data_IF_735182977341
#
_entry.id   IF_735182977341
#
_cell.length_a   1.000
_cell.length_b   1.000
_cell.length_c   1.000
_cell.angle_alpha   90.00
_cell.angle_beta   90.00
_cell.angle_gamma   90.00
#
_symmetry.space_group_name_H-M   'P 1'
#
loop_
_entity.id
_entity.type
_entity.pdbx_description
1 polymer ?
#
# COMPACT_ATOMS: atom_id res chain seq x y z
N UNK A 1 -18.98 17.50 4.32
CA UNK A 1 -18.70 16.28 3.70
C UNK A 1 -17.18 16.37 3.53
N UNK A 2 -16.34 15.36 4.67
CA UNK A 2 -15.05 14.98 4.93
C UNK A 2 -14.10 14.91 3.47
N UNK A 3 -13.02 14.48 2.41
CA UNK A 3 -12.56 14.32 1.50
C UNK A 3 -11.29 13.91 1.74
N UNK A 4 -10.68 12.70 1.10
CA UNK A 4 -9.26 12.57 0.44
C UNK A 4 -8.81 12.23 -0.55
N UNK A 5 -7.91 12.59 -1.31
CA UNK A 5 -7.07 12.03 -2.16
C UNK A 5 -6.34 11.17 -2.45
N UNK A 6 -6.83 10.25 -3.09
CA UNK A 6 -5.81 9.28 -3.56
C UNK A 6 -5.23 9.07 -4.25
N UNK A 7 -3.72 9.27 -4.54
CA UNK A 7 -2.81 9.63 -6.08
C UNK A 7 -1.82 8.41 -6.16
N UNK A 8 -2.22 8.31 -7.27
CA UNK A 8 -1.65 6.75 -8.14
C UNK A 8 -0.80 7.34 -9.77
N UNK A 9 0.23 6.40 -10.07
CA UNK A 9 0.48 6.52 -11.57
C UNK A 9 0.55 5.78 -12.29
N UNK A 10 0.32 5.67 -13.67
CA UNK A 10 0.12 4.28 -14.49
C UNK A 10 1.20 3.71 -14.65
N UNK A 11 1.12 2.22 -14.18
CA UNK A 11 1.91 1.17 -14.19
C UNK A 11 2.54 0.68 -15.35
N UNK A 12 2.05 0.78 -16.57
CA UNK A 12 2.32 0.93 -18.06
C UNK A 12 1.76 1.82 -18.99
N UNK A 13 2.23 1.49 -20.52
CA UNK A 13 1.78 2.37 -21.21
C UNK A 13 0.29 2.05 -21.67
N UNK A 14 -0.23 0.94 -22.13
CA UNK A 14 -1.68 0.35 -21.89
C UNK A 14 -2.79 1.10 -20.97
N UNK A 15 -2.11 0.85 -19.42
CA UNK A 15 -2.76 1.40 -18.53
C UNK A 15 -2.80 3.19 -18.21
N UNK A 16 -1.56 4.16 -18.50
CA UNK A 16 -1.84 4.86 -18.91
C UNK A 16 -3.06 5.39 -19.56
N UNK A 17 -2.77 4.91 -21.06
CA UNK A 17 -3.98 4.71 -22.18
C UNK A 17 -5.74 4.71 -21.46
N UNK A 18 -5.14 3.48 -20.96
CA UNK A 18 -6.60 3.10 -20.17
C UNK A 18 -7.12 4.06 -19.12
N UNK A 19 -6.64 4.65 -18.43
CA UNK A 19 -6.67 5.53 -17.23
C UNK A 19 -7.03 7.21 -17.95
N UNK A 20 -6.68 7.33 -19.20
CA UNK A 20 -6.68 8.73 -20.18
C UNK A 20 -8.30 8.27 -20.53
N UNK A 21 -9.22 7.26 -20.83
CA UNK A 21 -10.24 7.07 -21.66
C UNK A 21 -11.27 7.99 -21.08
N UNK A 22 -11.32 8.08 -19.27
CA UNK A 22 -12.30 8.62 -19.02
C UNK A 22 -12.80 10.28 -18.97
N UNK A 23 -11.10 10.88 -19.78
CA UNK A 23 -11.23 12.16 -19.78
C UNK A 23 -11.77 12.48 -20.88
N UNK A 24 -12.03 11.58 -22.37
CA UNK A 24 -12.43 11.34 -22.97
C UNK A 24 -13.77 10.95 -23.39
N UNK A 25 -14.28 10.56 -22.59
CA UNK A 25 -16.07 10.41 -22.45
C UNK A 25 -16.58 11.66 -21.94
N UNK A 26 -15.89 13.03 -21.26
CA UNK A 26 -16.54 14.34 -20.52
C UNK A 26 -16.37 15.27 -22.09
N UNK A 27 -15.64 15.04 -23.46
CA UNK A 27 -15.46 16.33 -24.05
C UNK A 27 -16.52 16.45 -25.32
N UNK A 28 -17.69 15.81 -24.82
CA UNK A 28 -18.39 16.70 -25.89
C UNK A 28 -18.95 18.54 -25.85
N UNK A 29 -18.30 18.81 -24.82
CA UNK A 29 -18.47 20.29 -23.94
C UNK A 29 -17.79 21.28 -23.98
N UNK A 30 -16.07 21.25 -24.25
CA UNK A 30 -15.38 21.49 -24.17
C UNK A 30 -13.98 21.53 -25.08
N UNK A 31 -14.04 22.76 -26.08
CA UNK A 31 -12.90 22.90 -27.00
C UNK A 31 -11.25 23.33 -26.38
N UNK A 32 -10.49 22.06 -25.93
CA UNK A 32 -8.87 22.59 -25.66
C UNK A 32 -8.43 20.71 -25.79
N UNK A 33 -7.26 21.66 -27.07
CA UNK A 33 -6.50 20.03 -27.81
C UNK A 33 -5.33 19.81 -26.94
N UNK A 34 -5.65 18.95 -26.37
CA UNK A 34 -4.88 18.13 -25.24
C UNK A 34 -3.65 17.37 -26.21
N UNK A 35 -2.25 17.68 -25.39
CA UNK A 35 -1.58 16.37 -25.87
C UNK A 35 -0.55 15.32 -24.88
N UNK A 36 -0.74 14.48 -24.66
CA UNK A 36 -0.29 13.72 -24.17
C UNK A 36 -0.77 13.79 -22.65
N UNK A 37 -1.70 13.03 -22.16
CA UNK A 37 -2.46 12.48 -20.37
C UNK A 37 -1.98 13.76 -19.22
N UNK A 38 -2.68 14.57 -19.18
CA UNK A 38 -2.99 15.19 -17.75
C UNK A 38 -3.18 14.52 -16.46
N UNK A 39 -3.17 15.41 -15.34
CA UNK A 39 -3.73 14.95 -14.28
C UNK A 39 -4.88 14.47 -14.36
N UNK A 40 -6.06 13.22 -13.71
CA UNK A 40 -6.93 13.15 -14.13
C UNK A 40 -7.52 12.24 -12.68
N UNK A 41 -9.40 12.44 -12.97
CA UNK A 41 -9.50 11.73 -12.15
C UNK A 41 -10.27 10.42 -12.52
N UNK A 42 -9.77 9.41 -11.64
CA UNK A 42 -10.25 7.86 -12.31
C UNK A 42 -11.59 7.46 -11.43
N UNK A 43 -11.93 7.26 -10.50
CA UNK A 43 -13.09 7.17 -9.91
C UNK A 43 -13.18 7.92 -8.53
N UNK A 44 -14.75 7.68 -7.89
CA UNK A 44 -14.55 7.98 -6.54
C UNK A 44 -15.33 6.98 -5.56
N UNK A 45 -15.11 7.24 -4.32
CA UNK A 45 -15.96 6.27 -3.57
C UNK A 45 -16.61 6.84 -2.41
N UNK A 46 -17.23 6.88 -1.81
CA UNK A 46 -17.85 6.83 -0.56
C UNK A 46 -18.10 5.98 0.81
N UNK A 47 -17.61 6.46 1.71
CA UNK A 47 -17.61 5.62 3.06
C UNK A 47 -19.07 6.37 3.88
N UNK A 48 -20.64 5.85 3.96
CA UNK A 48 -21.44 6.60 4.89
C UNK A 48 -22.48 7.68 4.29
N UNK A 49 -22.07 8.03 2.93
CA UNK A 49 -22.00 9.46 2.63
C UNK A 49 -21.01 10.71 3.16
N UNK A 50 -20.94 10.46 4.33
CA UNK A 50 -19.87 10.93 4.88
C UNK A 50 -18.70 11.81 4.74
N UNK A 51 -17.68 10.72 3.91
CA UNK A 51 -16.37 10.41 3.63
C UNK A 51 -16.37 10.25 2.25
N UNK A 52 -15.96 11.35 1.60
CA UNK A 52 -15.67 10.69 -0.03
C UNK A 52 -13.96 10.64 -0.58
N UNK A 53 -13.37 10.03 -0.32
CA UNK A 53 -12.36 9.38 -1.91
C UNK A 53 -12.44 9.59 -2.97
N UNK A 54 -11.19 10.34 -3.30
CA UNK A 54 -11.19 10.87 -4.71
C UNK A 54 -9.72 10.27 -5.48
N UNK A 55 -9.65 8.94 -6.05
CA UNK A 55 -8.68 8.72 -7.23
C UNK A 55 -8.09 9.70 -8.29
N UNK A 56 -6.74 10.39 -7.88
CA UNK A 56 -6.63 10.63 -8.94
C UNK A 56 -5.37 10.31 -9.61
N UNK A 57 -5.01 10.11 -10.92
CA UNK A 57 -3.50 9.93 -11.15
C UNK A 57 -2.82 10.82 -11.79
N UNK A 58 -1.24 10.78 -11.59
CA UNK A 58 -0.24 11.89 -12.66
C UNK A 58 0.24 10.79 -13.57
N UNK A 59 0.70 11.62 -14.64
CA UNK A 59 1.13 10.98 -15.83
C UNK A 59 2.41 10.78 -16.02
N UNK A 60 2.67 9.80 -14.88
CA UNK A 60 4.23 9.46 -15.30
C UNK A 60 4.05 8.02 -14.66
N UNK A 61 5.11 7.02 -15.85
CA UNK A 61 5.67 6.08 -15.66
C UNK A 61 6.89 5.31 -14.58
N UNK A 62 6.88 4.49 -14.15
CA UNK A 62 7.51 3.83 -13.19
C UNK A 62 9.16 4.28 -13.24
N UNK A 63 9.83 4.41 -14.38
CA UNK A 63 10.57 4.73 -14.72
C UNK A 63 10.66 6.40 -14.86
N UNK A 64 9.86 7.35 -15.08
CA UNK A 64 9.68 8.61 -15.23
C UNK A 64 10.17 9.27 -14.21
N UNK A 65 9.24 8.49 -13.02
CA UNK A 65 9.30 8.58 -11.71
C UNK A 65 10.31 8.70 -11.05
N UNK A 66 11.30 7.76 -11.26
CA UNK A 66 12.37 7.11 -10.83
C UNK A 66 13.38 8.08 -11.13
N UNK A 67 13.06 8.49 -12.37
CA UNK A 67 14.19 9.02 -13.37
C UNK A 67 14.54 10.83 -12.48
N UNK A 68 13.60 11.07 -12.67
CA UNK A 68 13.17 12.49 -11.93
C UNK A 68 12.06 12.22 -11.09
N UNK A 69 12.46 12.77 -9.65
CA UNK A 69 11.58 12.60 -8.69
C UNK A 69 10.71 14.18 -8.39
N UNK A 70 11.92 14.72 -8.51
CA UNK A 70 11.15 16.72 -8.62
C UNK A 70 10.14 16.83 -9.60
N UNK A 71 10.43 15.99 -10.50
CA UNK A 71 8.79 16.08 -11.90
C UNK A 71 7.80 15.65 -10.90
N UNK A 72 8.25 14.08 -10.50
CA UNK A 72 6.87 13.47 -9.98
C UNK A 72 6.92 13.86 -8.48
N UNK A 73 6.98 14.96 -7.65
CA UNK A 73 6.97 15.74 -6.82
C UNK A 73 5.79 16.98 -7.27
N UNK A 74 6.07 17.29 -8.14
CA UNK A 74 5.64 18.72 -8.90
C UNK A 74 4.28 18.62 -9.29
N UNK A 75 4.39 17.18 -10.25
CA UNK A 75 2.67 16.16 -10.42
C UNK A 75 2.60 16.44 -9.08
N UNK A 76 2.58 15.75 -8.19
CA UNK A 76 2.09 14.90 -6.95
C UNK A 76 1.21 16.57 -5.90
N UNK A 77 2.16 17.37 -6.01
CA UNK A 77 1.79 18.93 -5.63
C UNK A 77 -0.09 19.20 -6.70
N UNK A 78 0.70 19.15 -7.69
CA UNK A 78 -0.13 19.45 -9.10
C UNK A 78 -1.76 19.34 -8.47
N UNK A 79 -1.58 17.58 -8.40
CA UNK A 79 -2.51 17.49 -8.35
C UNK A 79 -3.62 17.27 -7.47
N UNK A 80 -2.93 17.25 -5.84
CA UNK A 80 -3.61 18.07 -4.82
C UNK A 80 -4.32 19.39 -5.21
N UNK A 81 -3.53 20.23 -5.75
CA UNK A 81 -4.12 21.39 -6.05
C UNK A 81 -5.35 21.50 -7.10
N UNK A 82 -4.99 20.58 -8.12
CA UNK A 82 -6.16 20.25 -8.81
C UNK A 82 -7.48 19.56 -8.46
N UNK A 83 -7.78 18.90 -7.34
CA UNK A 83 -8.21 17.72 -6.51
C UNK A 83 -8.81 18.78 -5.32
N UNK A 84 -8.20 20.00 -4.93
CA UNK A 84 -8.48 21.09 -3.82
C UNK A 84 -9.59 22.12 -5.04
N UNK A 85 -9.35 22.56 -5.92
CA UNK A 85 -9.67 23.68 -6.54
C UNK A 85 -11.33 23.06 -7.61
N UNK A 86 -11.26 21.58 -7.35
CA UNK A 86 -12.29 20.71 -8.30
C UNK A 86 -13.19 20.60 -7.31
N UNK A 87 -12.72 19.60 -6.12
CA UNK A 87 -13.52 19.40 -4.89
C UNK A 87 -13.80 20.20 -3.82
N UNK A 88 -13.60 21.20 -3.25
CA UNK A 88 -13.40 22.23 -2.14
C UNK A 88 -12.40 21.33 -1.13
N UNK A 89 -12.85 21.15 -0.07
CA UNK A 89 -12.00 20.55 0.89
C UNK A 89 -11.43 19.31 0.62
N UNK A 90 -10.31 19.74 1.03
CA UNK A 90 -8.98 17.95 0.84
C UNK A 90 -9.13 17.79 2.45
N UNK A 91 -9.44 16.94 3.49
CA UNK A 91 -8.67 16.88 4.57
C UNK A 91 -7.35 15.70 4.79
N UNK A 92 -7.54 14.85 3.89
CA UNK A 92 -5.98 14.01 3.67
C UNK A 92 -5.55 13.68 2.28
N UNK A 93 -4.16 13.51 2.35
CA UNK A 93 -3.63 12.81 0.94
C UNK A 93 -2.81 11.59 1.23
N UNK A 94 -3.73 10.42 0.32
CA UNK A 94 -3.05 9.20 0.30
C UNK A 94 -2.25 8.97 -0.89
N UNK A 95 -0.85 7.98 -0.90
CA UNK A 95 -0.37 7.89 -1.83
C UNK A 95 -0.18 6.64 -2.02
N UNK A 96 -1.02 6.25 -3.38
CA UNK A 96 -0.54 4.79 -3.42
C UNK A 96 0.54 4.03 -4.56
N UNK A 97 1.01 2.88 -4.88
CA UNK A 97 2.74 2.64 -5.69
C UNK A 97 3.83 3.39 -5.41
N UNK A 98 3.90 3.76 -6.20
CA UNK A 98 5.89 4.26 -6.68
C UNK A 98 5.68 5.57 -5.91
N UNK A 99 4.01 6.15 -6.07
CA UNK A 99 3.99 7.83 -5.32
C UNK A 99 4.31 7.20 -3.90
N UNK A 100 4.07 6.99 -3.37
CA UNK A 100 4.49 6.52 -1.98
C UNK A 100 6.09 6.55 -1.47
N UNK A 101 6.55 5.97 -2.72
CA UNK A 101 8.15 5.79 -2.68
C UNK A 101 8.70 7.04 -2.85
N UNK A 102 8.31 7.57 -4.12
CA UNK A 102 9.22 8.66 -4.25
C UNK A 102 8.56 10.43 -3.55
N UNK A 103 9.39 11.17 -3.26
CA UNK A 103 9.45 12.23 -2.54
C UNK A 103 9.92 12.16 -1.32
N UNK A 104 10.78 11.51 -0.98
CA UNK A 104 11.49 10.80 0.39
C UNK A 104 9.81 10.07 1.29
N UNK A 105 9.15 9.35 0.82
CA UNK A 105 8.37 8.79 0.67
C UNK A 105 6.86 9.15 1.26
N UNK A 106 6.54 10.40 1.05
CA UNK A 106 5.90 11.49 0.84
C UNK A 106 6.27 12.61 1.36
N UNK A 107 7.33 12.60 2.62
CA UNK A 107 8.28 13.86 3.31
C UNK A 107 8.24 15.14 2.77
N UNK A 108 8.53 15.26 1.57
CA UNK A 108 8.76 16.29 1.03
C UNK A 108 7.33 17.00 0.00
N UNK A 109 6.40 15.65 -0.49
CA UNK A 109 4.82 16.17 -0.46
C UNK A 109 4.16 16.99 0.80
N UNK A 110 4.17 16.41 2.02
CA UNK A 110 3.68 16.68 3.17
C UNK A 110 4.45 18.22 3.70
N UNK A 111 5.94 18.90 3.44
CA UNK A 111 6.27 19.94 3.74
C UNK A 111 5.39 21.04 2.70
N UNK A 112 5.42 21.01 2.09
CA UNK A 112 4.22 21.54 0.50
C UNK A 112 2.79 21.46 0.88
N UNK A 113 2.04 21.27 1.45
CA UNK A 113 0.83 21.08 1.41
C UNK A 113 -0.08 20.95 2.69
N UNK A 114 -1.35 21.70 3.40
CA UNK A 114 -1.44 21.52 4.86
C UNK A 114 -2.14 20.91 5.16
N UNK A 115 -2.25 19.11 4.62
CA UNK A 115 -3.54 18.43 5.07
C UNK A 115 -2.17 17.05 5.10
N UNK A 116 -2.35 16.37 6.14
CA UNK A 116 -2.02 15.00 6.27
C UNK A 116 -1.49 14.18 4.88
N UNK A 117 -0.59 13.77 5.05
CA UNK A 117 0.14 12.93 3.40
C UNK A 117 0.51 11.44 4.55
N UNK A 118 0.02 10.25 3.75
CA UNK A 118 -0.03 9.11 4.51
C UNK A 118 0.41 8.25 2.93
N UNK A 119 1.23 6.77 3.67
CA UNK A 119 1.86 6.19 2.13
C UNK A 119 1.11 4.82 2.15
N UNK A 120 0.65 4.12 2.79
CA UNK A 120 -0.79 2.96 2.98
C UNK A 120 0.31 2.07 4.00
N UNK A 121 1.66 2.11 4.33
CA UNK A 121 2.58 1.56 5.00
C UNK A 121 1.85 0.66 6.03
N UNK A 122 1.47 1.89 6.99
CA UNK A 122 0.50 1.43 8.37
C UNK A 122 -0.78 0.52 7.95
N UNK A 123 -1.62 0.66 7.04
CA UNK A 123 -2.70 -0.37 6.74
C UNK A 123 -1.85 -1.82 5.83
N UNK A 124 -0.34 -1.65 5.74
CA UNK A 124 -0.40 -2.88 5.24
C UNK A 124 0.22 -3.79 6.18
N UNK A 125 1.18 -2.56 7.01
CA UNK A 125 1.53 -3.63 8.22
C UNK A 125 0.55 -4.46 8.90
N UNK A 126 -0.13 -3.76 9.28
CA UNK A 126 -1.73 -4.26 10.11
C UNK A 126 -2.12 -5.10 9.54
N UNK A 127 -2.22 -5.27 8.19
CA UNK A 127 -2.98 -6.11 7.33
C UNK A 127 -2.45 -7.57 7.42
N UNK A 128 -1.00 -7.71 7.46
CA UNK A 128 -0.07 -8.55 8.00
C UNK A 128 -0.15 -9.17 9.21
N UNK A 129 0.17 -8.05 10.31
CA UNK A 129 0.01 -8.65 11.17
C UNK A 129 -1.30 -9.53 12.12
N UNK A 130 -2.51 -8.81 11.39
CA UNK A 130 -3.63 -9.07 11.97
C UNK A 130 -4.17 -10.65 11.24
N UNK A 131 -3.32 -10.84 10.41
CA UNK A 131 -3.15 -12.55 9.70
C UNK A 131 -2.49 -13.30 10.49
N UNK A 132 -1.33 -12.87 10.81
CA UNK A 132 -0.40 -13.35 11.69
C UNK A 132 -0.55 -13.95 12.77
N UNK A 133 -1.75 -13.07 13.89
CA UNK A 133 -2.13 -13.13 14.99
C UNK A 133 -3.12 -14.38 15.22
N UNK A 134 -3.95 -14.01 13.63
CA UNK A 134 -4.93 -15.45 13.66
C UNK A 134 -4.30 -17.09 13.52
N UNK A 135 -2.68 -16.94 13.49
CA UNK A 135 -1.92 -18.75 13.37
C UNK A 135 -1.66 -18.87 14.43
N UNK A 136 -1.75 -20.06 14.64
CA UNK A 136 -0.63 -20.72 15.91
C UNK A 136 0.73 -21.01 15.43
N UNK A 137 1.73 -20.00 15.54
CA UNK A 137 2.92 -20.08 15.54
C UNK A 137 3.60 -20.78 16.61
N UNK A 138 4.45 -21.48 16.05
CA UNK A 138 5.48 -22.26 17.48
C UNK A 138 6.72 -22.14 17.29
N UNK A 139 7.10 -21.86 15.65
CA UNK A 139 8.57 -21.71 15.14
C UNK A 139 8.84 -20.49 14.89
N UNK A 140 9.75 -20.47 14.42
CA UNK A 140 10.08 -18.56 14.41
C UNK A 140 9.67 -17.82 13.00
N UNK A 141 9.54 -17.16 13.34
CA UNK A 141 9.11 -16.37 11.79
C UNK A 141 10.06 -15.91 11.24
N UNK A 142 10.08 -16.10 10.09
CA UNK A 142 11.46 -15.85 9.21
C UNK A 142 10.52 -14.15 7.90
N UNK A 143 11.59 -12.78 7.89
CA UNK A 143 11.38 -11.82 7.42
C UNK A 143 12.29 -11.82 6.66
N UNK A 144 11.69 -11.49 5.30
CA UNK A 144 12.45 -10.82 3.85
C UNK A 144 12.19 -9.45 4.18
N UNK A 145 13.29 -8.52 4.07
CA UNK A 145 13.39 -7.00 3.66
C UNK A 145 12.93 -6.39 5.18
N UNK A 146 13.65 -7.06 6.00
CA UNK A 146 13.61 -6.21 7.57
C UNK A 146 13.94 -5.19 7.97
N UNK A 147 14.51 -4.33 6.72
CA UNK A 147 15.05 -2.43 6.98
C UNK A 147 13.99 -2.33 6.17
N UNK A 148 12.59 -2.47 5.39
CA UNK A 148 12.05 -1.83 4.96
C UNK A 148 11.22 -0.98 6.06
N UNK A 149 10.24 -0.07 6.05
CA UNK A 149 9.88 1.01 6.75
C UNK A 149 8.10 -0.35 6.99
N UNK A 150 7.43 -1.16 6.31
CA UNK A 150 6.70 -2.21 6.66
C UNK A 150 7.22 -3.48 7.42
N UNK A 151 8.99 -3.91 7.20
CA UNK A 151 9.14 -4.80 7.72
C UNK A 151 9.82 -4.26 9.10
N UNK A 152 10.50 -3.27 9.10
CA UNK A 152 10.79 -2.53 10.42
C UNK A 152 9.80 -2.76 11.68
N UNK A 153 8.40 -1.65 10.98
CA UNK A 153 7.37 -1.79 12.13
C UNK A 153 7.06 -3.07 12.08
N UNK A 154 6.64 -4.27 11.32
CA UNK A 154 5.74 -5.55 12.02
C UNK A 154 6.89 -6.07 12.85
N UNK A 155 8.18 -6.59 12.32
CA UNK A 155 9.07 -6.63 13.40
C UNK A 155 8.76 -6.45 14.46
N UNK A 156 9.10 -5.15 14.66
CA UNK A 156 8.64 -4.58 16.28
C UNK A 156 7.30 -5.20 16.90
N UNK A 157 6.09 -5.18 16.43
CA UNK A 157 4.69 -5.86 16.21
C UNK A 157 4.86 -7.11 16.87
N UNK A 158 5.34 -8.00 16.24
CA UNK A 158 5.51 -9.83 15.78
C UNK A 158 6.37 -9.86 17.22
N UNK A 159 7.70 -8.93 17.50
CA UNK A 159 8.51 -9.17 18.89
C UNK A 159 7.81 -8.83 20.05
N UNK A 160 7.13 -7.93 19.82
CA UNK A 160 6.21 -7.32 21.26
C UNK A 160 4.78 -8.14 21.77
N UNK A 161 4.47 -8.77 20.69
CA UNK A 161 3.27 -9.44 20.73
C UNK A 161 4.49 -11.45 20.85
N UNK A 162 5.58 -11.78 21.55
CA UNK A 162 6.34 -12.36 22.36
C UNK A 162 6.18 -13.51 20.89
N UNK A 163 6.50 -13.50 20.04
CA UNK A 163 6.67 -13.96 18.50
C UNK A 163 8.58 -13.55 18.36
N UNK A 164 8.88 -15.14 18.37
CA UNK A 164 10.33 -15.39 18.07
C UNK A 164 10.66 -14.78 16.25
N UNK A 165 11.30 -14.52 16.18
CA UNK A 165 11.94 -13.80 14.34
C UNK A 165 13.12 -14.23 14.18
N UNK A 166 13.16 -14.37 12.85
CA UNK A 166 14.73 -14.98 12.19
C UNK A 166 14.34 -13.54 11.42
N UNK A 167 15.40 -12.66 10.78
CA UNK A 167 15.57 -11.44 9.82
C UNK A 167 16.43 -11.93 9.22
N UNK A 168 16.27 -11.61 7.75
CA UNK A 168 17.54 -11.09 6.93
C UNK A 168 18.47 -9.96 6.85
N UNK A 169 18.44 -9.05 7.48
CA UNK A 169 19.34 -8.08 7.62
C UNK A 169 19.98 -7.82 8.97
N UNK A 170 21.34 -7.85 8.98
CA UNK A 170 22.26 -7.88 10.27
C UNK A 170 21.86 -6.50 11.01
N UNK A 171 22.15 -5.91 10.39
CA UNK A 171 21.73 -4.05 10.80
C UNK A 171 20.19 -4.36 11.35
N UNK A 172 18.96 -4.49 11.21
CA UNK A 172 17.71 -4.70 11.86
C UNK A 172 17.66 -5.57 13.55
N UNK A 173 18.46 -6.73 12.85
CA UNK A 173 18.82 -7.72 14.15
C UNK A 173 19.57 -6.86 15.17
N UNK A 174 20.80 -6.46 15.15
CA UNK A 174 21.77 -5.52 15.76
C UNK A 174 21.05 -4.36 16.21
N UNK A 175 19.88 -3.91 15.94
CA UNK A 175 19.01 -2.68 16.21
C UNK A 175 18.14 -2.43 17.42
N UNK A 176 17.63 -4.02 17.04
CA UNK A 176 16.14 -4.57 17.78
C UNK A 176 16.74 -5.71 18.79
N UNK A 177 17.53 -6.22 18.26
CA UNK A 177 17.95 -7.53 19.37
C UNK A 177 17.28 -8.57 18.86
N UNK A 178 16.87 -9.14 17.63
CA UNK A 178 16.56 -9.84 16.84
C UNK A 178 17.64 -10.79 16.49
N UNK A 179 16.54 -12.21 16.16
CA UNK A 179 17.77 -13.25 15.45
C UNK A 179 17.90 -12.98 14.25
N UNK A 180 19.41 -13.13 13.35
CA UNK A 180 19.74 -12.61 12.24
C UNK A 180 20.36 -14.14 11.53
N UNK A 181 19.73 -14.71 10.29
CA UNK A 181 20.37 -15.63 9.63
C UNK A 181 20.73 -14.96 7.95
N UNK A 182 21.10 -15.78 7.54
CA UNK A 182 20.86 -15.83 6.20
C UNK A 182 19.76 -15.91 5.24
N UNK A 183 19.51 -15.32 4.70
CA UNK A 183 18.10 -15.74 3.98
C UNK A 183 17.37 -17.18 3.46
N UNK A 184 18.43 -17.71 2.85
CA UNK A 184 18.15 -19.25 2.51
C UNK A 184 17.83 -19.88 4.39
N UNK A 185 18.98 -19.40 4.80
CA UNK A 185 18.61 -20.48 6.08
C UNK A 185 17.38 -20.19 6.98
N UNK A 186 17.00 -19.06 7.19
CA UNK A 186 15.93 -18.60 7.41
C UNK A 186 14.39 -19.03 6.82
N UNK A 187 14.45 -18.97 5.81
CA UNK A 187 13.22 -19.60 5.21
C UNK A 187 13.16 -21.18 5.01
N UNK A 188 14.65 -21.76 5.23
CA UNK A 188 14.62 -23.37 5.69
C UNK A 188 14.05 -23.56 6.87
N UNK A 189 14.15 -22.76 7.64
CA UNK A 189 13.50 -23.22 9.10
C UNK A 189 12.24 -22.75 9.87
N UNK A 190 11.56 -22.08 8.68
CA UNK A 190 10.17 -21.43 9.22
C UNK A 190 9.14 -21.81 8.28
N UNK A 191 7.69 -22.35 9.21
CA UNK A 191 6.61 -22.23 8.49
C UNK A 191 5.76 -20.92 8.34
N UNK A 192 6.32 -20.09 8.36
CA UNK A 192 5.92 -18.46 8.32
C UNK A 192 7.00 -17.97 7.38
N UNK A 193 7.06 -17.66 6.31
CA UNK A 193 7.97 -16.81 5.48
C UNK A 193 7.25 -15.27 5.52
N UNK A 194 8.01 -14.23 5.91
CA UNK A 194 7.30 -12.95 5.65
C UNK A 194 8.06 -12.05 4.51
N UNK A 195 7.01 -11.54 3.29
CA UNK A 195 8.11 -10.71 2.68
C UNK A 195 7.78 -9.25 2.52
N UNK A 196 8.66 -8.56 2.75
CA UNK A 196 8.74 -7.04 3.11
C UNK A 196 9.71 -5.55 2.72
N UNK A 197 8.51 -5.55 1.46
CA UNK A 197 9.23 -4.57 0.73
C UNK A 197 10.16 -4.73 -0.14
N UNK A 198 10.49 -3.56 -1.05
CA UNK A 198 11.56 -3.63 -2.49
C UNK A 198 13.10 -4.12 -1.92
N UNK A 199 13.45 -4.33 -1.06
CA UNK A 199 14.84 -4.09 -0.35
C UNK A 199 15.64 -5.45 0.33
N UNK A 200 14.18 -6.05 -0.06
CA UNK A 200 14.43 -7.93 0.28
C UNK A 200 15.12 -9.00 -0.71
N UNK A 201 15.82 -9.62 0.19
CA UNK A 201 16.18 -10.71 -1.30
C UNK A 201 14.95 -11.29 -1.45
N UNK A 202 15.37 -12.05 -3.04
CA UNK A 202 14.48 -12.54 -4.11
C UNK A 202 15.03 -14.06 -3.91
N UNK A 203 13.96 -15.07 -3.30
CA UNK A 203 15.01 -16.39 -3.12
C UNK A 203 13.67 -17.40 -4.11
N UNK A 204 14.74 -18.45 -4.51
CA UNK A 204 13.45 -19.32 -5.17
C UNK A 204 12.70 -20.16 -4.21
N UNK A 205 11.88 -20.27 -4.58
CA UNK A 205 10.34 -20.90 -3.82
C UNK A 205 10.63 -22.54 -3.44
N UNK A 206 11.95 -23.14 -3.89
CA UNK A 206 12.80 -24.58 -3.62
C UNK A 206 13.17 -24.27 -2.57
N UNK A 207 13.67 -23.08 -2.13
CA UNK A 207 14.51 -23.02 -0.57
C UNK A 207 13.41 -23.49 0.79
N UNK A 208 12.04 -22.92 0.53
CA UNK A 208 10.86 -22.55 1.59
C UNK A 208 10.68 -24.66 2.35
N UNK A 209 10.48 -24.47 3.09
CA UNK A 209 9.92 -25.97 3.77
C UNK A 209 8.47 -26.22 2.89
N UNK A 210 8.31 -27.82 2.99
CA UNK A 210 7.12 -28.24 1.61
C UNK A 210 5.74 -27.58 2.66
N UNK A 211 5.34 -27.19 3.34
CA UNK A 211 4.39 -27.17 4.12
C UNK A 211 4.50 -25.33 4.59
N UNK A 212 5.51 -24.54 4.30
CA UNK A 212 5.77 -23.14 4.60
C UNK A 212 4.30 -22.29 3.78
N UNK A 213 3.81 -21.25 5.04
CA UNK A 213 2.96 -19.96 4.06
C UNK A 213 4.11 -18.81 4.31
N UNK A 214 3.58 -18.19 2.76
CA UNK A 214 4.67 -17.04 2.51
C UNK A 214 3.61 -15.86 2.52
N UNK A 215 3.38 -14.60 3.40
CA UNK A 215 2.80 -13.60 3.16
C UNK A 215 3.61 -12.57 2.81
N UNK A 216 3.42 -12.44 1.27
CA UNK A 216 4.16 -11.29 0.81
C UNK A 216 3.50 -10.29 0.36
N UNK A 217 4.34 -9.06 0.69
CA UNK A 217 3.83 -7.51 0.23
C UNK A 217 5.25 -6.85 -0.54
N UNK A 218 6.04 -7.34 -1.04
CA UNK A 218 7.24 -7.11 -1.33
C UNK A 218 6.59 -6.64 -3.58
N UNK A 219 6.98 -6.07 -4.06
CA UNK A 219 7.61 -6.04 -5.06
C UNK A 219 8.87 -5.41 -5.76
N UNK A 220 9.52 -6.08 -6.66
CA UNK A 220 9.36 -7.25 -6.85
C UNK A 220 9.03 -8.10 -5.77
N UNK A 221 8.37 -9.60 -5.69
CA UNK A 221 8.04 -10.86 -4.64
C UNK A 221 9.69 -10.80 -3.97
N UNK A 222 9.58 -11.45 -3.01
CA UNK A 222 10.51 -11.70 -2.33
C UNK A 222 10.94 -13.36 -2.59
N UNK A 223 9.47 -14.06 -3.11
CA UNK A 223 9.46 -15.09 -3.66
C UNK A 223 9.69 -15.30 -5.13
N UNK A 224 10.68 -16.41 -6.02
CA UNK A 224 10.09 -16.34 -7.31
C UNK A 224 10.76 -17.93 -7.69
N UNK A 225 9.81 -17.96 -9.04
CA UNK A 225 10.57 -19.89 -9.60
C UNK A 225 9.12 -20.56 -8.88
N UNK A 226 9.43 -21.99 -8.87
CA UNK A 226 8.70 -22.19 -8.90
C UNK A 226 8.22 -23.04 -7.54
N UNK A 227 6.45 -22.66 -6.76
CA UNK A 227 6.36 -22.41 -5.33
C UNK A 227 5.44 -23.46 -5.27
N UNK A 228 5.64 -24.51 -4.65
CA UNK A 228 4.83 -25.51 -4.12
C UNK A 228 4.02 -25.21 -3.06
N UNK A 229 4.27 -24.22 -1.79
CA UNK A 229 3.32 -23.67 -1.24
C UNK A 229 2.52 -22.02 -1.38
N UNK A 230 1.49 -21.95 -0.22
CA UNK A 230 0.46 -21.00 -0.38
C UNK A 230 1.32 -19.64 -0.30
N UNK A 231 1.67 -18.97 -1.40
CA UNK A 231 1.86 -17.25 -0.95
C UNK A 231 0.52 -16.42 -0.92
N UNK A 232 0.56 -15.74 -0.46
CA UNK A 232 -1.09 -14.92 -0.16
C UNK A 232 -0.15 -13.27 0.10
N UNK A 233 -0.70 -11.99 -0.82
CA UNK A 233 -0.84 -11.02 -0.62
C UNK A 233 -0.94 -10.84 0.62
N UNK A 234 -0.61 -10.32 1.45
CA UNK A 234 -0.87 -9.36 2.55
C UNK A 234 -1.88 -7.95 2.98
N UNK A 235 -2.05 -7.78 2.09
CA UNK A 235 -2.31 -6.18 1.85
C UNK A 235 -4.14 -5.98 1.34
N UNK A 236 -4.51 -7.32 1.24
CA UNK A 236 -5.81 -7.30 0.78
C UNK A 236 -7.25 -6.77 2.10
N UNK A 237 -8.13 -6.09 1.79
CA UNK A 237 -9.35 -5.86 2.72
C UNK A 237 -10.48 -6.28 2.47
N UNK A 238 -11.63 -6.48 3.16
CA UNK A 238 -12.72 -6.70 2.74
C UNK A 238 -13.74 -5.01 2.39
N UNK A 239 -14.90 -5.46 1.65
CA UNK A 239 -15.20 -3.79 1.55
C UNK A 239 -16.51 -4.00 2.09
N UNK A 240 -16.73 -3.22 3.04
CA UNK A 240 -18.08 -3.24 4.11
C UNK A 240 -19.29 -2.73 2.73
N UNK A 241 -20.24 -2.69 3.02
CA UNK A 241 -21.75 -2.55 2.54
C UNK A 241 -21.68 -0.65 2.50
N UNK A 242 -20.98 -0.44 3.49
CA UNK A 242 -21.14 1.17 3.61
C UNK A 242 -20.14 1.60 2.48
N UNK A 243 -19.28 1.05 2.02
CA UNK A 243 -18.45 1.00 0.89
C UNK A 243 -19.09 1.58 -1.03
N UNK A 244 -19.50 2.66 -1.25
CA UNK A 244 -20.29 2.97 -1.74
C UNK A 244 -19.09 3.34 -3.38
N UNK A 245 -18.97 2.34 -4.25
CA UNK A 245 -17.49 2.68 -4.97
C UNK A 245 -18.08 2.94 -6.58
N UNK A 246 -19.59 3.88 -7.30
CA UNK A 246 -19.80 4.24 -8.05
C UNK A 246 -20.21 2.84 -9.59
N UNK A 247 -19.39 3.51 -10.43
CA UNK A 247 -19.65 2.37 -12.01
C UNK A 247 -17.98 2.66 -11.98
N UNK A 248 -17.41 3.08 -12.02
CA UNK A 248 -16.29 3.15 -12.32
C UNK A 248 -15.19 2.65 -11.12
N UNK A 249 -15.21 2.33 -10.08
CA UNK A 249 -14.98 2.33 -8.82
C UNK A 249 -14.42 0.63 -8.91
N UNK A 250 -15.42 -0.39 -9.23
CA UNK A 250 -15.31 -1.97 -9.95
C UNK A 250 -14.23 -1.81 -10.86
N UNK A 251 -14.27 -1.06 -11.99
CA UNK A 251 -13.28 -1.32 -13.44
C UNK A 251 -12.02 -0.78 -13.00
N UNK A 252 -12.36 0.28 -11.96
CA UNK A 252 -10.46 1.03 -11.11
C UNK A 252 -10.08 -0.74 -10.50
N UNK A 253 -11.21 -1.30 -9.83
CA UNK A 253 -10.29 -2.24 -8.67
C UNK A 253 -9.66 -3.67 -9.27
N UNK A 254 -10.69 -3.52 -10.42
CA UNK A 254 -10.02 -4.95 -11.59
C UNK A 254 -8.83 -4.66 -12.45
N UNK A 255 -8.64 -3.42 -12.59
CA UNK A 255 -7.63 -2.76 -13.25
C UNK A 255 -6.23 -3.23 -12.90
N UNK A 256 -6.21 -2.26 -11.22
CA UNK A 256 -5.22 -2.53 -10.44
C UNK A 256 -4.77 -3.46 -10.00
N UNK A 257 -5.89 -4.77 -9.93
CA UNK A 257 -5.37 -5.86 -9.34
C UNK A 257 -6.09 -6.09 -8.28
N UNK A 258 -6.92 -5.03 -7.71
CA UNK A 258 -7.55 -5.05 -6.33
C UNK A 258 -9.02 -6.50 -6.73
N UNK A 259 -9.08 -7.23 -7.39
CA UNK A 259 -9.52 -7.84 -7.41
C UNK A 259 -11.54 -6.99 -7.36
N UNK A 260 -12.61 -8.27 -7.53
CA UNK A 260 -13.97 -7.64 -7.27
C UNK A 260 -14.35 -7.27 -5.86
N UNK A 261 -13.97 -7.94 -5.10
CA UNK A 261 -14.88 -8.11 -3.75
C UNK A 261 -13.49 -7.40 -2.84
N UNK A 262 -12.40 -6.95 -3.02
CA UNK A 262 -11.40 -6.46 -2.21
C UNK A 262 -10.86 -5.39 -2.78
N UNK A 263 -10.27 -4.66 -1.69
CA UNK A 263 -9.48 -3.17 -2.02
C UNK A 263 -8.51 -3.53 -1.23
N UNK A 264 -7.40 -2.18 -1.40
CA UNK A 264 -5.74 -2.37 -1.09
C UNK A 264 -6.18 -1.76 0.56
N UNK A 265 -5.22 -1.65 1.47
CA UNK A 265 -5.11 -1.81 2.36
C UNK A 265 -4.52 0.18 2.11
N UNK A 266 -3.35 0.16 1.43
CA UNK A 266 -3.19 1.72 0.95
C UNK A 266 -4.49 2.29 0.64
N UNK A 267 -5.08 2.49 0.05
CA UNK A 267 -6.52 3.08 -0.50
C UNK A 267 -7.46 3.47 0.66
N UNK A 268 -7.35 2.57 1.83
CA UNK A 268 -8.44 2.88 2.77
C UNK A 268 -7.39 3.55 4.16
N UNK A 269 -5.98 3.60 3.95
CA UNK A 269 -5.14 4.69 5.13
C UNK A 269 -5.58 5.42 5.20
N UNK A 270 -5.97 6.83 4.29
CA UNK A 270 -6.56 8.01 4.31
C UNK A 270 -7.44 7.97 4.63
N UNK A 271 -8.74 7.02 4.06
CA UNK A 271 -9.71 7.02 4.94
C UNK A 271 -9.81 7.35 6.47
N UNK A 272 -9.02 5.95 6.82
CA UNK A 272 -8.72 6.26 8.29
C UNK A 272 -8.38 7.53 8.89
N UNK A 273 -7.26 7.90 8.22
CA UNK A 273 -6.79 9.32 8.56
C UNK A 273 -7.45 10.27 8.89
N UNK A 274 -9.06 11.10 8.01
CA UNK A 274 -9.75 11.35 7.92
C UNK A 274 -10.99 10.88 9.25
N UNK A 275 -11.24 9.74 9.03
CA UNK A 275 -12.06 9.36 10.39
C UNK A 275 -11.65 9.99 11.24
N UNK A 276 -10.71 9.60 11.56
CA UNK A 276 -9.88 9.66 13.27
C UNK A 276 -9.85 11.00 13.49
N UNK A 277 -9.78 12.22 12.19
CA UNK A 277 -9.58 13.57 12.42
C UNK A 277 -8.03 13.58 12.51
N UNK A 278 -7.37 12.82 12.22
CA UNK A 278 -5.69 13.00 12.42
C UNK A 278 -5.18 14.20 11.73
N UNK A 279 -4.06 14.93 12.53
CA UNK A 279 -3.60 16.34 11.96
C UNK A 279 -2.46 16.04 10.99
N UNK A 280 -1.69 14.30 11.03
CA UNK A 280 -0.77 13.78 10.64
C UNK A 280 -0.67 12.72 9.75
N UNK A 281 -0.25 12.36 9.02
CA UNK A 281 -0.33 10.88 8.07
C UNK A 281 -0.04 9.66 9.25
N UNK A 282 -0.69 8.24 9.36
CA UNK A 282 -0.23 6.91 9.63
C UNK A 282 0.55 6.66 9.35
N UNK A 283 1.64 7.06 8.00
CA UNK A 283 2.57 5.89 7.69
C UNK A 283 3.13 7.28 6.73
N UNK A 284 4.55 8.09 7.19
CA UNK A 284 5.34 9.03 6.49
C UNK A 284 6.44 8.68 6.49
N UNK A 285 7.75 8.66 5.23
CA UNK A 285 8.50 8.47 5.38
C UNK A 285 9.34 7.28 5.86
N UNK A 286 10.54 6.91 6.41
CA UNK A 286 11.05 5.45 6.83
C UNK A 286 10.58 4.84 7.81
N UNK A 287 10.41 5.33 9.38
CA UNK A 287 9.68 4.82 10.03
C UNK A 287 8.32 5.01 10.48
N UNK A 288 7.40 4.25 10.80
CA UNK A 288 6.54 4.00 11.24
C UNK A 288 5.99 3.37 12.70
N UNK A 289 5.35 4.72 13.03
CA UNK A 289 5.07 3.92 14.36
C UNK A 289 3.88 2.91 14.93
N UNK A 290 4.75 1.88 15.59
CA UNK A 290 3.83 0.47 16.06
C UNK A 290 1.93 1.04 16.40
N UNK A 291 2.06 1.92 17.09
CA UNK A 291 0.79 2.72 17.50
C UNK A 291 -0.24 2.93 16.44
N UNK A 292 0.47 3.58 15.23
CA UNK A 292 -0.12 3.91 14.00
C UNK A 292 -0.56 3.03 13.56
N UNK A 293 0.14 2.03 13.42
CA UNK A 293 -0.71 0.49 12.91
C UNK A 293 -1.49 -0.08 13.77
N UNK A 294 -1.84 -0.07 15.12
CA UNK A 294 -2.74 -0.07 15.65
C UNK A 294 -3.99 0.34 15.78
N UNK A 295 -3.60 1.85 15.43
CA UNK A 295 -4.87 2.55 15.72
C UNK A 295 -5.35 2.72 14.14
N UNK A 296 -4.77 2.30 13.01
CA UNK A 296 -5.36 2.25 12.28
C UNK A 296 -6.27 0.95 12.31
N UNK A 297 -5.98 -0.34 12.57
CA UNK A 297 -6.54 -1.17 13.00
C UNK A 297 -7.65 -1.07 13.73
N UNK A 298 -7.77 -0.49 14.61
CA UNK A 298 -8.90 -0.28 15.57
C UNK A 298 -10.42 0.55 15.08
N UNK A 299 -9.60 1.22 14.03
CA UNK A 299 -10.58 2.27 13.17
C UNK A 299 -10.93 1.30 12.04
N UNK A 300 -9.71 1.01 11.33
CA UNK A 300 -10.38 -0.02 10.40
C UNK A 300 -11.52 -1.24 10.35
N UNK A 301 -11.03 -2.14 11.78
CA UNK A 301 -12.57 -2.69 12.29
C UNK A 301 -13.53 -1.81 12.73
N UNK A 302 -13.69 -0.66 13.49
CA UNK A 302 -14.91 -0.24 13.57
C UNK A 302 -15.53 0.43 12.65
N UNK A 303 -14.86 0.90 11.36
CA UNK A 303 -15.89 1.06 10.21
C UNK A 303 -16.19 -0.26 9.32
N UNK A 304 -15.53 -1.61 9.67
CA UNK A 304 -16.11 -2.87 8.95
C UNK A 304 -14.93 -3.34 8.02
N UNK A 305 -13.92 -3.01 8.24
CA UNK A 305 -13.15 -3.92 7.10
C UNK A 305 -11.96 -4.57 7.71
N UNK A 306 -12.06 -5.39 7.14
CA UNK A 306 -11.07 -6.67 7.73
C UNK A 306 -9.99 -7.26 6.56
N UNK A 307 -8.89 -8.12 7.31
CA UNK A 307 -8.31 -8.02 6.72
C UNK A 307 -8.27 -9.73 5.42
N UNK A 308 -8.18 -9.61 4.39
CA UNK A 308 -8.24 -10.60 3.23
C UNK A 308 -7.05 -11.20 2.88
N UNK A 309 -7.01 -12.32 2.58
CA UNK A 309 -5.58 -12.95 1.97
C UNK A 309 -6.04 -13.23 0.77
N UNK A 310 -5.25 -12.60 -0.31
CA UNK A 310 -5.45 -13.03 -1.59
C UNK A 310 -4.32 -14.06 -1.91
N UNK A 311 -4.94 -14.85 -2.67
CA UNK A 311 -4.13 -16.14 -3.23
C UNK A 311 -3.66 -16.12 -4.06
N UNK A 312 -1.80 -15.56 -4.39
CA UNK A 312 -1.48 -15.16 -5.65
C UNK A 312 -0.64 -16.90 -6.01
N UNK A 313 -1.95 -17.83 -7.30
CA UNK A 313 -1.10 -18.61 -8.00
C UNK A 313 -0.35 -18.57 -8.52
N UNK A 314 1.08 -18.56 -8.30
CA UNK A 314 1.81 -18.37 -9.54
C UNK A 314 2.49 -19.69 -10.07
N UNK A 315 1.76 -19.50 -10.71
CA UNK A 315 1.71 -20.88 -12.32
C UNK A 315 2.99 -20.92 -12.83
#
# INVERSE_FOLDING_TARGET
>A
MKRFLFLVHPLSNPHRTLMSLRCRFWKSLITETYTQAEIATLCRFRWEDTIEGVVMSIPLLPNEMIENQERALSLLHRAYRIGLAKYGNIDAVGLGSLCSVVASRGVELQKIIPVPVTTGNAATAWCMYAHIQKRNISDPIAVLGSLSPVGQVLCRLLHQAGYELRVDKKRAAKKYGWNHGEPEDIVREASLVIGCGPTGPVLDGQALLPNAEVIDVALPGSIQGFVHNMVYQGEGMSMPVSWKRGFWGPLYHLVSGYGWNTVLACLIEPLIVVSLGRKEGLALGSKIDPQAVLDFGGEAKRLGFEPKLIVHRMG
#
